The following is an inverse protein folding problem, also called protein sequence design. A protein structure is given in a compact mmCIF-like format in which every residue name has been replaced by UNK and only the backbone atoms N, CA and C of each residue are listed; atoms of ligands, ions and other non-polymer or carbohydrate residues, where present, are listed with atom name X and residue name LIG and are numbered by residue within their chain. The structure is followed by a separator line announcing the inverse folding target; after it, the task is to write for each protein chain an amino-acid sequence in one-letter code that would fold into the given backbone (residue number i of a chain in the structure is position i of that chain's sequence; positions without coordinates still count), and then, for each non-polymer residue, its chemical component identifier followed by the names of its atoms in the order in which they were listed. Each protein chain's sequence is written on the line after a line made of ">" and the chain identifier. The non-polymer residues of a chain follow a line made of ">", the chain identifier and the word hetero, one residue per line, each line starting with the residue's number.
data_IF_618639360325
#
_entry.id   IF_618639360325
#
_cell.length_a   1.000
_cell.length_b   1.000
_cell.length_c   1.000
_cell.angle_alpha   90.00
_cell.angle_beta   90.00
_cell.angle_gamma   90.00
#
_symmetry.space_group_name_H-M   'P 1'
#
loop_
_entity.id
_entity.type
_entity.pdbx_description
1 polymer ?
#
# COMPACT_ATOMS: atom_id res chain seq x y z
N UNK A 1 -23.07 6.52 -6.96
CA UNK A 1 -22.67 5.58 -5.65
C UNK A 1 -21.40 4.83 -5.99
N UNK A 2 -20.34 5.08 -4.98
CA UNK A 2 -19.08 4.29 -5.37
C UNK A 2 -19.58 2.90 -4.61
N UNK A 3 -18.94 1.90 -5.26
CA UNK A 3 -18.85 0.66 -4.32
C UNK A 3 -17.81 0.32 -3.68
N UNK A 4 -17.60 -0.05 -2.36
CA UNK A 4 -16.76 -0.70 -1.54
C UNK A 4 -17.01 -2.32 -1.62
N UNK A 5 -15.93 -2.74 -2.50
CA UNK A 5 -15.96 -4.70 -3.03
C UNK A 5 -15.28 -5.11 -1.66
N UNK A 6 -16.46 -5.73 -1.39
CA UNK A 6 -16.35 -6.80 -0.20
C UNK A 6 -16.09 -8.46 -0.82
N UNK A 7 -15.15 -9.10 -0.73
CA UNK A 7 -14.57 -10.52 -1.24
C UNK A 7 -14.23 -11.19 0.01
N UNK A 8 -15.27 -11.00 1.58
CA UNK A 8 -14.98 -11.40 2.16
C UNK A 8 -13.44 -11.33 3.69
N UNK A 9 -13.10 -10.14 2.68
CA UNK A 9 -11.82 -9.57 3.57
C UNK A 9 -11.56 -8.26 3.57
N UNK A 10 -11.05 -6.97 4.86
CA UNK A 10 -10.74 -5.69 4.66
C UNK A 10 -11.05 -5.69 6.30
N UNK A 11 -11.20 -3.57 6.33
CA UNK A 11 -11.21 -2.65 6.90
C UNK A 11 -12.51 -2.46 6.00
N UNK A 12 -13.80 -2.77 5.62
CA UNK A 12 -14.43 -2.68 4.59
C UNK A 12 -15.79 -1.04 5.55
N UNK A 13 -15.98 -1.42 6.64
CA UNK A 13 -16.35 -0.02 7.56
C UNK A 13 -16.15 0.93 7.40
N UNK A 14 -14.94 1.08 8.01
CA UNK A 14 -13.44 2.09 7.60
C UNK A 14 -13.57 2.74 6.40
N UNK A 15 -13.65 2.23 5.61
CA UNK A 15 -13.39 2.80 4.12
C UNK A 15 -14.95 3.31 3.62
N UNK A 16 -15.65 2.90 4.44
CA UNK A 16 -17.06 3.53 3.71
C UNK A 16 -17.30 4.36 4.59
N UNK A 17 -17.32 4.66 5.70
CA UNK A 17 -17.74 5.49 6.43
C UNK A 17 -16.71 7.22 6.22
N UNK A 18 -15.27 7.02 5.59
CA UNK A 18 -14.19 7.89 5.56
C UNK A 18 -15.20 8.36 4.17
N UNK A 19 -15.37 7.46 3.36
CA UNK A 19 -15.96 7.60 2.11
C UNK A 19 -16.95 9.10 2.65
N UNK A 20 -18.25 8.31 3.42
CA UNK A 20 -19.14 8.91 3.41
C UNK A 20 -18.89 10.31 4.38
N UNK A 21 -17.93 10.47 5.17
CA UNK A 21 -17.14 11.64 6.17
C UNK A 21 -17.45 12.18 5.05
N UNK A 22 -16.46 12.08 3.52
CA UNK A 22 -15.82 12.82 2.52
C UNK A 22 -16.94 13.62 1.93
N UNK A 23 -18.58 13.01 1.99
CA UNK A 23 -19.49 13.44 1.20
C UNK A 23 -19.72 12.48 0.13
N UNK A 24 -18.98 11.47 0.28
CA UNK A 24 -19.38 10.37 -0.74
C UNK A 24 -20.72 9.75 -0.78
N UNK A 25 -21.57 8.54 -1.98
CA UNK A 25 -22.53 7.91 -1.44
C UNK A 25 -21.32 6.72 -1.50
N UNK A 26 -21.72 6.16 -0.63
CA UNK A 26 -20.67 5.03 -0.74
C UNK A 26 -21.55 3.55 -0.37
N UNK A 27 -21.24 2.19 -1.00
CA UNK A 27 -22.15 0.95 -0.13
C UNK A 27 -21.26 -0.28 -0.42
N UNK A 28 -21.63 -1.36 0.75
CA UNK A 28 -20.70 -1.99 0.67
C UNK A 28 -21.52 -3.37 0.09
N UNK A 29 -20.48 -3.83 -0.95
CA UNK A 29 -21.09 -5.13 -1.85
C UNK A 29 -19.89 -6.17 -2.42
N UNK A 30 -20.64 -7.28 -2.26
CA UNK A 30 -20.02 -8.96 -2.89
C UNK A 30 -20.40 -9.18 -4.63
N UNK A 31 -21.89 -8.83 -4.66
CA UNK A 31 -22.54 -8.40 -6.27
C UNK A 31 -21.65 -8.02 -7.18
N UNK A 32 -21.20 -8.71 -8.02
CA UNK A 32 -20.34 -8.33 -9.56
C UNK A 32 -21.61 -7.13 -10.58
N UNK A 33 -22.53 -7.82 -9.87
CA UNK A 33 -23.37 -7.08 -10.53
C UNK A 33 -23.75 -5.54 -10.31
N UNK A 34 -23.88 -5.31 -9.07
CA UNK A 34 -23.82 -4.06 -8.46
C UNK A 34 -22.18 -3.10 -8.93
N UNK A 35 -21.16 -3.93 -8.70
CA UNK A 35 -19.54 -3.61 -8.75
C UNK A 35 -20.01 -2.83 -10.69
N UNK A 36 -20.64 -3.65 -10.88
CA UNK A 36 -20.55 -3.62 -12.71
C UNK A 36 -21.29 -2.53 -13.45
N UNK A 37 -22.25 -1.77 -12.32
CA UNK A 37 -23.17 -0.49 -12.48
C UNK A 37 -22.59 0.48 -11.50
N UNK A 38 -21.88 0.20 -10.68
CA UNK A 38 -20.93 1.34 -9.91
C UNK A 38 -20.29 2.71 -10.35
N UNK A 39 -20.65 3.58 -10.50
CA UNK A 39 -20.16 4.93 -10.31
C UNK A 39 -18.28 5.39 -10.12
N UNK A 40 -17.89 4.78 -9.54
CA UNK A 40 -17.07 4.44 -8.70
C UNK A 40 -16.59 3.31 -7.89
N UNK A 41 -15.56 2.50 -8.02
CA UNK A 41 -15.29 1.64 -6.99
C UNK A 41 -13.83 2.08 -6.41
N UNK A 42 -13.92 1.22 -4.73
CA UNK A 42 -13.17 1.14 -3.96
C UNK A 42 -12.99 -0.57 -3.79
N UNK A 43 -11.63 -0.82 -4.08
CA UNK A 43 -11.13 -2.44 -3.26
C UNK A 43 -10.53 -2.00 -2.23
N UNK A 44 -10.76 -2.02 -1.24
CA UNK A 44 -9.45 -2.12 0.10
C UNK A 44 -9.57 -3.64 0.28
N UNK A 45 -8.46 -4.00 1.12
CA UNK A 45 -8.13 -5.41 0.87
C UNK A 45 -6.67 -5.74 1.94
N UNK A 46 -7.12 -6.41 2.39
CA UNK A 46 -6.00 -7.16 3.09
C UNK A 46 -5.84 -9.02 3.25
N UNK A 47 -4.74 -9.91 3.61
CA UNK A 47 -4.57 -10.62 3.86
C UNK A 47 -3.74 -11.20 2.21
N UNK A 48 -3.46 -12.30 1.69
CA UNK A 48 -2.63 -12.94 0.77
C UNK A 48 -3.75 -12.60 -0.37
N UNK A 49 -2.17 -12.06 -1.77
CA UNK A 49 -2.74 -12.22 -2.79
C UNK A 49 -3.67 -12.82 -3.65
N UNK A 50 -3.10 -14.00 -3.78
CA UNK A 50 -3.33 -15.56 -4.29
C UNK A 50 -5.10 -15.74 -3.52
N UNK A 51 -5.16 -15.97 -2.32
CA UNK A 51 -6.89 -16.18 -1.71
C UNK A 51 -7.58 -15.01 -2.03
N UNK A 52 -7.48 -13.70 -2.39
CA UNK A 52 -7.71 -12.66 -2.55
C UNK A 52 -8.39 -12.50 -4.16
N UNK A 53 -7.46 -13.00 -4.88
CA UNK A 53 -7.55 -13.34 -6.28
C UNK A 53 -8.44 -14.16 -6.73
N UNK A 54 -8.25 -15.52 -5.95
CA UNK A 54 -9.31 -17.02 -6.30
C UNK A 54 -10.27 -16.75 -5.88
N UNK A 55 -11.03 -15.97 -4.67
CA UNK A 55 -12.30 -15.47 -3.95
C UNK A 55 -12.76 -14.37 -5.01
N UNK A 56 -12.12 -13.19 -5.56
CA UNK A 56 -12.82 -12.45 -6.41
C UNK A 56 -12.76 -13.41 -7.88
N UNK A 57 -12.18 -14.33 -8.12
CA UNK A 57 -12.41 -15.14 -9.96
C UNK A 57 -13.73 -15.71 -9.43
N UNK A 58 -14.02 -16.50 -8.35
CA UNK A 58 -15.16 -17.00 -7.73
C UNK A 58 -16.45 -16.17 -7.64
N UNK A 59 -16.80 -15.27 -7.26
CA UNK A 59 -17.71 -13.82 -7.21
C UNK A 59 -17.93 -13.47 -8.46
N UNK A 60 -17.01 -13.46 -9.44
CA UNK A 60 -16.88 -12.97 -10.33
C UNK A 60 -16.24 -11.85 -10.64
N UNK A 61 -16.30 -10.94 -9.22
CA UNK A 61 -15.65 -9.32 -9.41
C UNK A 61 -14.11 -8.69 -10.02
N UNK A 62 -13.02 -9.90 -10.37
CA UNK A 62 -12.40 -10.09 -11.24
C UNK A 62 -12.80 -9.31 -12.17
N UNK A 63 -13.60 -9.37 -12.77
CA UNK A 63 -14.01 -9.64 -14.00
C UNK A 63 -14.44 -7.94 -14.25
N UNK A 64 -15.70 -8.08 -13.49
CA UNK A 64 -16.77 -6.92 -13.32
C UNK A 64 -15.81 -5.74 -13.15
N UNK A 65 -14.75 -5.95 -12.43
CA UNK A 65 -13.77 -4.23 -12.19
C UNK A 65 -13.18 -3.94 -13.26
N UNK A 66 -12.43 -5.02 -13.81
CA UNK A 66 -11.31 -5.14 -15.21
C UNK A 66 -12.08 -4.10 -15.98
N UNK A 67 -13.24 -4.15 -16.37
CA UNK A 67 -14.08 -4.02 -17.31
C UNK A 67 -14.07 -2.67 -16.93
N UNK A 68 -14.80 -2.24 -15.75
CA UNK A 68 -15.39 -0.98 -15.59
C UNK A 68 -14.24 0.24 -14.93
N UNK A 69 -12.73 -0.48 -14.84
CA UNK A 69 -12.11 0.51 -14.84
C UNK A 69 -11.51 0.52 -15.89
N UNK A 70 -11.34 -0.38 -17.21
CA UNK A 70 -10.97 -0.37 -18.59
C UNK A 70 -11.71 0.81 -19.35
N UNK A 71 -13.46 0.80 -19.17
CA UNK A 71 -14.12 1.57 -19.26
C UNK A 71 -13.50 3.11 -18.83
N UNK A 72 -13.20 3.57 -17.89
CA UNK A 72 -12.26 4.36 -17.08
C UNK A 72 -13.42 4.71 -16.09
N UNK A 73 -13.80 4.00 -15.67
CA UNK A 73 -14.15 4.42 -13.87
C UNK A 73 -13.65 4.61 -12.92
N UNK A 74 -13.75 5.60 -12.51
CA UNK A 74 -12.96 5.69 -11.11
C UNK A 74 -12.81 4.43 -10.02
N UNK A 75 -11.44 4.25 -10.08
CA UNK A 75 -10.95 3.28 -8.93
C UNK A 75 -9.93 3.75 -8.05
N UNK A 76 -9.94 2.67 -6.75
CA UNK A 76 -8.93 2.89 -5.46
C UNK A 76 -8.47 1.82 -5.05
N UNK A 77 -7.58 1.28 -5.28
CA UNK A 77 -7.14 -0.07 -4.86
C UNK A 77 -6.07 0.34 -3.40
N UNK A 78 -6.76 -0.08 -2.43
CA UNK A 78 -5.89 0.21 -1.42
C UNK A 78 -5.23 -0.69 -0.47
N UNK A 79 -4.13 -0.96 -0.38
CA UNK A 79 -2.95 -1.94 0.15
C UNK A 79 -3.17 -3.07 -0.50
N UNK A 80 -3.95 -3.92 -0.43
CA UNK A 80 -3.92 -5.42 -0.98
C UNK A 80 -4.66 -5.15 -2.07
N UNK A 81 -5.57 -3.69 -2.23
CA UNK A 81 -6.57 -3.66 -3.43
C UNK A 81 -5.57 -3.14 -4.56
N UNK A 82 -4.23 -2.27 -3.85
CA UNK A 82 -2.90 -2.01 -5.22
C UNK A 82 -2.39 -2.85 -5.58
N UNK A 83 -1.88 -3.58 -4.92
CA UNK A 83 -1.74 -5.19 -5.32
C UNK A 83 -2.24 -5.69 -6.40
N UNK A 84 -3.43 -5.93 -6.00
CA UNK A 84 -4.48 -6.45 -7.14
C UNK A 84 -4.10 -5.65 -8.68
N UNK A 85 -3.86 -4.27 -8.95
CA UNK A 85 -4.03 -3.96 -10.26
C UNK A 85 -3.14 -4.39 -10.82
N UNK A 86 -1.56 -5.35 -10.91
CA UNK A 86 -1.12 -5.90 -11.19
C UNK A 86 -1.40 -6.72 -11.69
N UNK A 87 -0.69 -7.65 -12.68
CA UNK A 87 -0.86 -8.66 -13.57
C UNK A 87 -0.40 -10.17 -12.42
N UNK A 88 0.31 -10.26 -11.67
CA UNK A 88 0.67 -10.76 -10.97
C UNK A 88 1.00 -10.81 -9.64
N UNK A 89 0.98 -11.55 -8.39
CA UNK A 89 1.65 -11.70 -7.37
C UNK A 89 1.88 -12.78 -6.37
N UNK A 90 3.23 -12.92 -5.66
CA UNK A 90 3.28 -14.02 -5.10
C UNK A 90 3.41 -14.44 -4.10
N UNK A 91 2.60 -13.46 -3.03
CA UNK A 91 1.80 -14.45 -1.64
C UNK A 91 0.51 -15.14 -1.97
N UNK A 92 0.87 -15.92 -1.13
CA UNK A 92 0.09 -17.24 -0.85
C UNK A 92 -0.02 -18.13 -2.21
N UNK A 93 0.91 -18.08 -3.47
CA UNK A 93 0.87 -18.45 -4.55
C UNK A 93 1.94 -19.46 -4.32
N UNK A 94 2.08 -20.59 -5.31
CA UNK A 94 3.05 -22.01 -5.35
C UNK A 94 3.79 -21.13 -5.58
N UNK A 95 4.94 -21.68 -5.38
CA UNK A 95 6.46 -21.30 -5.80
C UNK A 95 6.55 -21.37 -7.36
N UNK A 96 6.80 -20.64 -8.07
CA UNK A 96 7.34 -20.25 -9.62
C UNK A 96 5.71 -20.20 -10.25
N UNK A 97 4.77 -20.29 -9.79
CA UNK A 97 3.77 -20.06 -10.10
C UNK A 97 2.60 -18.65 -9.45
N UNK A 98 2.89 -17.30 -9.71
CA UNK A 98 2.29 -16.21 -9.14
C UNK A 98 1.28 -16.64 -9.99
N UNK A 99 0.55 -15.96 -8.52
CA UNK A 99 -1.08 -15.68 -8.71
C UNK A 99 -1.33 -14.74 -9.60
N UNK A 100 -2.85 -14.92 -10.36
CA UNK A 100 -3.13 -13.36 -11.54
C UNK A 100 -4.29 -12.22 -11.00
N UNK A 101 -3.89 -10.97 -11.04
CA UNK A 101 -4.43 -10.49 -10.63
C UNK A 101 -5.38 -9.84 -11.97
N UNK A 102 -5.95 -8.07 -11.61
CA UNK A 102 -7.00 -7.40 -12.30
C UNK A 102 -5.93 -7.12 -13.75
N UNK A 103 -4.49 -7.57 -13.59
CA UNK A 103 -4.00 -7.04 -14.82
C UNK A 103 -3.99 -5.92 -15.55
N UNK A 104 -4.01 -5.08 -14.83
CA UNK A 104 -3.86 -3.25 -15.00
C UNK A 104 -2.72 -3.05 -15.21
N UNK A 105 -1.69 -3.18 -14.78
CA UNK A 105 -0.60 -2.99 -14.57
C UNK A 105 0.52 -3.96 -15.33
N UNK A 106 1.29 -4.25 -15.59
CA UNK A 106 3.06 -5.19 -15.47
C UNK A 106 3.49 -5.51 -14.23
N UNK A 107 3.41 -6.43 -14.38
CA UNK A 107 4.49 -7.24 -13.24
C UNK A 107 4.18 -7.91 -12.12
N UNK A 108 5.03 -8.25 -11.11
CA UNK A 108 5.12 -9.18 -10.13
C UNK A 108 5.10 -8.17 -8.51
N UNK A 109 4.18 -8.58 -8.15
CA UNK A 109 4.06 -7.81 -6.51
C UNK A 109 5.19 -8.89 -5.98
N UNK A 110 6.02 -8.77 -5.20
CA UNK A 110 7.22 -9.87 -4.52
C UNK A 110 7.07 -9.17 -2.98
N UNK A 111 7.57 -9.97 -2.14
CA UNK A 111 8.37 -10.07 -0.72
C UNK A 111 8.60 -8.66 -0.78
N UNK A 112 8.81 -7.96 0.14
CA UNK A 112 9.67 -6.96 0.55
C UNK A 112 10.83 -7.64 1.64
N UNK A 113 12.43 -7.19 1.02
CA UNK A 113 13.73 -7.46 1.07
C UNK A 113 13.45 -7.26 2.78
N UNK A 114 14.47 -8.39 3.35
CA UNK A 114 14.22 -8.16 4.97
C UNK A 114 15.89 -6.86 5.28
N UNK A 115 16.68 -6.75 4.44
CA UNK A 115 17.57 -5.78 4.26
C UNK A 115 17.70 -4.85 3.72
N UNK A 116 18.29 -3.95 4.03
CA UNK A 116 18.96 -2.97 2.73
C UNK A 116 19.96 -3.52 2.00
N UNK A 117 20.54 -2.31 1.12
CA UNK A 117 21.93 -3.29 0.08
C UNK A 117 22.90 -3.00 0.82
N UNK A 118 23.19 -2.50 2.31
CA UNK A 118 23.99 -2.28 3.08
C UNK A 118 24.18 -3.79 3.81
N UNK A 119 23.14 -4.11 3.96
CA UNK A 119 23.16 -5.17 4.74
C UNK A 119 22.34 -5.02 6.25
N UNK A 120 21.88 -3.94 6.17
CA UNK A 120 21.26 -3.53 7.54
C UNK A 120 19.56 -4.26 7.71
N UNK A 121 19.59 -5.02 8.50
CA UNK A 121 18.17 -5.73 8.97
C UNK A 121 17.33 -4.73 9.44
N UNK A 122 15.71 -4.60 8.48
CA UNK A 122 14.37 -4.31 8.81
C UNK A 122 13.90 -5.25 9.12
N UNK A 123 12.51 -4.45 9.86
CA UNK A 123 11.73 -5.73 10.56
C UNK A 123 10.19 -5.94 9.32
N UNK A 124 9.96 -6.56 8.48
CA UNK A 124 9.03 -7.07 7.90
C UNK A 124 7.69 -8.02 8.79
N UNK A 125 6.33 -7.69 8.84
CA UNK A 125 6.30 -6.79 7.95
C UNK A 125 6.38 -5.20 8.33
N UNK A 126 6.48 -4.43 7.32
CA UNK A 126 6.33 -3.04 7.33
C UNK A 126 5.14 -2.24 8.07
N UNK A 127 5.14 -1.86 9.30
CA UNK A 127 4.00 -1.55 10.35
C UNK A 127 4.31 -0.45 11.13
N UNK A 128 3.21 0.56 10.35
CA UNK A 128 3.39 2.09 11.56
C UNK A 128 3.50 3.22 10.25
N UNK A 129 4.03 4.30 11.23
CA UNK A 129 4.03 5.77 10.28
C UNK A 129 4.75 5.86 9.01
N UNK A 130 5.19 6.39 7.91
CA UNK A 130 5.95 6.34 7.33
C UNK A 130 5.71 7.34 6.19
N UNK A 131 6.67 8.10 5.55
CA UNK A 131 6.42 9.02 4.19
C UNK A 131 6.23 8.75 3.32
N UNK A 132 5.61 9.57 2.34
CA UNK A 132 5.63 9.32 0.81
C UNK A 132 6.30 10.37 0.25
N UNK A 133 6.92 10.27 -0.84
CA UNK A 133 7.79 11.18 -1.73
C UNK A 133 7.66 11.26 -3.12
N UNK A 134 8.16 11.93 -3.63
CA UNK A 134 7.80 12.48 -5.12
C UNK A 134 8.98 10.75 -5.10
N UNK A 135 8.30 10.25 -6.82
CA UNK A 135 9.25 9.50 -7.31
C UNK A 135 10.51 9.52 -7.86
N UNK A 136 11.30 9.15 -7.87
CA UNK A 136 12.69 9.34 -8.20
C UNK A 136 12.79 9.15 -9.75
N UNK A 137 12.88 9.97 -10.56
CA UNK A 137 13.04 9.99 -12.14
C UNK A 137 14.35 8.57 -12.28
N UNK A 138 14.09 7.60 -11.99
CA UNK A 138 15.41 6.68 -12.20
C UNK A 138 15.00 5.59 -12.96
N UNK A 139 15.76 5.43 -14.64
CA UNK A 139 15.36 3.95 -15.33
C UNK A 139 15.61 3.13 -14.43
N UNK A 140 14.88 2.29 -14.33
CA UNK A 140 14.55 1.05 -13.80
C UNK A 140 15.03 0.25 -13.20
N UNK A 141 15.93 0.49 -11.75
CA UNK A 141 17.23 -0.22 -11.24
C UNK A 141 16.55 -1.77 -10.84
N UNK A 142 16.43 -2.84 -11.04
CA UNK A 142 15.96 -3.95 -10.70
C UNK A 142 16.19 -4.45 -9.17
N UNK A 143 15.51 -4.49 -8.42
CA UNK A 143 16.00 -4.75 -7.34
C UNK A 143 16.92 -6.18 -7.06
N UNK A 144 17.58 -5.92 -6.40
CA UNK A 144 18.65 -7.15 -6.24
C UNK A 144 18.23 -7.99 -5.40
N UNK A 145 18.18 -9.27 -5.77
CA UNK A 145 17.89 -10.57 -5.21
C UNK A 145 18.78 -11.00 -3.82
N UNK A 146 18.40 -10.64 -2.54
CA UNK A 146 18.88 -11.24 -1.40
C UNK A 146 19.34 -12.53 -1.65
N UNK A 147 20.20 -12.67 -1.57
CA UNK A 147 21.17 -14.02 -1.69
C UNK A 147 21.22 -14.69 -0.26
N UNK A 148 20.50 -15.73 -0.83
CA UNK A 148 20.15 -16.92 0.41
C UNK A 148 21.37 -17.62 1.32
N UNK A 149 21.40 -17.60 2.23
CA UNK A 149 23.06 -17.47 3.23
C UNK A 149 22.78 -18.55 3.43
N UNK A 150 22.77 -19.61 3.28
CA UNK A 150 22.99 -21.10 3.08
C UNK A 150 23.83 -21.33 3.51
N UNK A 151 24.95 -21.61 4.55
CA UNK A 151 26.44 -21.77 4.83
C UNK A 151 26.33 -22.30 6.44
N UNK A 152 26.32 -23.10 6.94
CA UNK A 152 27.17 -23.94 8.33
C UNK A 152 28.24 -23.62 7.86
N UNK A 153 29.18 -22.72 8.96
CA UNK A 153 30.32 -23.43 9.38
C UNK A 153 30.75 -23.16 10.12
N UNK A 154 31.50 -24.63 10.81
CA UNK A 154 32.00 -25.08 12.19
C UNK A 154 32.58 -24.15 13.34
N UNK A 155 32.07 -24.48 13.84
CA UNK A 155 32.53 -24.07 15.09
C UNK A 155 34.47 -23.74 15.54
N UNK A 156 35.21 -22.60 15.86
CA UNK A 156 36.40 -23.05 16.60
C UNK A 156 36.49 -21.99 17.32
N UNK A 157 36.90 -22.64 18.56
CA UNK A 157 37.36 -21.79 20.15
C UNK A 157 38.41 -20.85 19.90
N UNK A 158 38.25 -20.09 21.12
CA UNK A 158 39.24 -19.22 21.55
C UNK A 158 38.75 -17.67 22.00
N UNK A 159 38.62 -17.57 23.07
CA UNK A 159 39.41 -17.33 24.01
C UNK A 159 39.56 -16.05 24.85
N UNK A 160 38.70 -15.56 25.97
CA UNK A 160 38.90 -14.73 27.09
C UNK A 160 38.79 -13.21 27.19
N UNK A 161 38.35 -12.64 27.86
CA UNK A 161 38.56 -11.67 28.84
C UNK A 161 37.57 -10.38 28.77
N UNK A 162 36.77 -10.84 29.93
CA UNK A 162 36.76 -10.11 30.87
C UNK A 162 35.42 -8.97 31.17
N UNK A 163 35.38 -8.36 32.21
CA UNK A 163 34.82 -6.73 32.41
C UNK A 163 33.19 -6.65 32.64
N UNK A 164 32.68 -6.44 33.92
CA UNK A 164 31.89 -6.36 34.54
C UNK A 164 31.30 -5.25 34.92
N UNK A 165 29.74 -4.58 34.67
CA UNK A 165 29.34 -3.94 35.44
C UNK A 165 27.72 -3.88 35.43
N UNK A 166 27.27 -3.78 36.52
CA UNK A 166 25.70 -4.41 36.86
C UNK A 166 25.49 -2.34 36.51
N UNK A 167 24.03 -1.85 36.50
CA UNK A 167 23.24 -1.64 36.78
C UNK A 167 21.92 -1.63 36.80
N UNK A 168 20.85 -1.71 37.21
CA UNK A 168 19.33 -1.49 37.63
C UNK A 168 18.41 -0.52 37.28
N UNK A 169 17.36 -0.12 36.68
CA UNK A 169 16.35 -0.08 36.77
C UNK A 169 15.03 -0.08 35.90
N UNK A 170 14.07 -0.55 36.24
CA UNK A 170 12.61 -1.06 35.58
C UNK A 170 12.19 0.39 35.87
N UNK A 171 11.81 1.45 35.17
CA UNK A 171 10.43 2.37 35.44
C UNK A 171 9.49 1.92 33.63
N UNK A 172 8.49 1.63 34.32
CA UNK A 172 7.54 1.16 33.30
C UNK A 172 6.94 3.30 33.26
N UNK A 173 6.79 3.42 32.03
CA UNK A 173 6.64 4.72 31.81
C UNK A 173 5.32 4.68 30.75
N UNK A 174 3.97 4.86 31.64
CA UNK A 174 2.76 5.30 30.63
C UNK A 174 3.27 5.76 29.52
N UNK A 175 2.48 5.08 28.65
CA UNK A 175 1.94 5.60 27.17
C UNK A 175 1.49 6.89 27.06
N UNK A 176 2.08 8.18 27.10
CA UNK A 176 1.42 9.30 27.47
C UNK A 176 1.19 9.59 25.33
N UNK A 177 -0.17 9.61 24.96
CA UNK A 177 -0.51 10.28 23.86
C UNK A 177 0.10 11.90 23.47
N UNK A 178 1.22 11.58 23.09
CA UNK A 178 1.92 12.52 22.48
C UNK A 178 1.40 13.06 21.22
N UNK A 179 1.02 14.48 21.20
CA UNK A 179 0.49 15.28 19.85
C UNK A 179 1.53 15.15 19.02
N UNK A 180 1.39 14.39 17.89
CA UNK A 180 2.45 15.42 17.14
C UNK A 180 2.42 16.46 16.46
N UNK A 181 3.88 17.57 16.03
CA UNK A 181 3.65 18.27 15.52
C UNK A 181 2.87 18.46 14.64
N UNK A 182 1.72 19.18 14.56
CA UNK A 182 1.07 19.46 13.29
C UNK A 182 2.06 20.14 12.45
N UNK A 183 2.87 19.69 11.54
CA UNK A 183 3.05 20.51 10.35
C UNK A 183 1.96 21.47 9.61
N UNK A 184 1.81 22.70 9.67
CA UNK A 184 1.08 23.31 8.95
C UNK A 184 2.22 23.90 7.27
N UNK A 185 1.42 23.24 6.28
CA UNK A 185 2.17 23.26 5.13
C UNK A 185 3.01 24.69 5.04
N UNK A 186 4.06 25.14 4.83
CA UNK A 186 4.26 26.71 4.72
C UNK A 186 4.21 27.07 3.24
N UNK A 187 3.63 28.10 2.79
CA UNK A 187 3.13 28.58 1.22
C UNK A 187 4.40 28.92 0.76
N UNK A 188 4.45 27.58 0.27
CA UNK A 188 5.85 28.27 -0.77
C UNK A 188 7.28 26.75 -1.34
N UNK A 189 6.61 25.60 -1.25
CA UNK A 189 7.40 24.67 -1.87
C UNK A 189 6.93 24.22 -2.96
N UNK A 190 7.51 24.37 -4.34
CA UNK A 190 6.80 24.41 -5.80
C UNK A 190 7.24 22.59 -6.24
N UNK A 191 7.15 21.60 -5.06
CA UNK A 191 6.88 20.01 -5.26
C UNK A 191 5.78 19.80 -4.52
N UNK A 192 4.77 19.76 -5.45
CA UNK A 192 3.36 19.06 -5.19
C UNK A 192 3.28 17.63 -6.32
N UNK A 193 2.67 16.97 -5.70
CA UNK A 193 2.46 15.30 -6.35
C UNK A 193 1.19 16.41 -8.21
N UNK A 194 1.86 15.46 -9.18
CA UNK A 194 0.90 16.27 -10.28
C UNK A 194 0.06 15.35 -10.64
N UNK A 195 -1.03 15.13 -9.27
CA UNK A 195 -1.99 13.50 -9.41
C UNK A 195 -2.86 14.53 -8.72
N UNK A 196 -3.79 14.56 -9.02
CA UNK A 196 -5.41 14.98 -8.44
C UNK A 196 -5.84 13.84 -6.93
N UNK A 197 -5.36 12.57 -6.92
CA UNK A 197 -5.18 12.07 -5.54
C UNK A 197 -4.82 12.28 -4.27
N UNK A 198 -3.63 13.40 -4.85
CA UNK A 198 -2.80 14.36 -3.64
C UNK A 198 -3.16 15.46 -3.97
N UNK A 199 -4.04 16.02 -4.41
CA UNK A 199 -4.43 17.66 -4.11
C UNK A 199 -4.72 17.65 -2.44
N UNK A 200 -3.58 19.09 -2.27
CA UNK A 200 -3.40 19.34 -1.08
C UNK A 200 -2.11 18.66 0.09
N UNK A 201 -1.79 17.80 -0.55
CA UNK A 201 -0.97 16.82 0.15
C UNK A 201 0.77 17.12 -0.53
N UNK A 202 1.53 17.38 0.44
CA UNK A 202 2.97 17.14 0.33
C UNK A 202 3.41 16.34 0.29
N UNK A 203 4.94 15.91 -0.89
CA UNK A 203 5.90 15.35 0.06
C UNK A 203 6.38 15.44 1.46
N UNK A 204 6.74 14.11 2.35
CA UNK A 204 7.18 13.76 3.15
C UNK A 204 6.12 13.98 3.91
N UNK A 205 4.23 14.18 3.53
CA UNK A 205 3.33 13.63 4.45
C UNK A 205 3.18 12.42 4.93
N UNK A 206 2.79 11.55 6.36
CA UNK A 206 2.63 10.74 7.29
C UNK A 206 1.41 10.04 6.93
N UNK A 207 1.37 8.85 6.44
CA UNK A 207 0.15 7.80 6.01
C UNK A 207 0.22 6.64 6.53
N UNK A 208 -0.21 5.58 7.51
CA UNK A 208 0.17 4.38 8.10
C UNK A 208 0.05 3.40 6.82
N UNK A 209 0.89 2.50 7.21
CA UNK A 209 1.53 0.87 6.43
C UNK A 209 1.55 0.15 7.21
N UNK A 210 0.87 -1.11 6.54
CA UNK A 210 1.44 -2.23 7.23
C UNK A 210 1.24 -3.31 6.06
N UNK A 211 2.06 -4.10 5.19
CA UNK A 211 2.58 -4.93 4.21
C UNK A 211 3.69 -5.62 4.49
N UNK A 212 4.07 -6.98 3.77
CA UNK A 212 5.09 -7.56 3.69
C UNK A 212 5.52 -7.71 2.53
N UNK A 213 4.59 -7.20 1.27
CA UNK A 213 5.02 -6.82 -0.11
C UNK A 213 4.88 -5.68 -0.61
N UNK A 214 5.75 -5.95 -2.01
CA UNK A 214 5.12 -4.46 -2.50
C UNK A 214 5.34 -4.27 -4.02
N UNK A 215 4.51 -3.61 -4.25
CA UNK A 215 4.09 -3.52 -5.85
C UNK A 215 5.73 -3.05 -6.68
N UNK A 216 6.61 -3.43 -8.35
CA UNK A 216 7.01 -3.03 -8.42
C UNK A 216 7.47 -1.34 -8.74
N UNK A 217 8.11 -0.76 -9.11
CA UNK A 217 7.95 0.56 -9.67
C UNK A 217 8.10 1.04 -10.77
N UNK A 218 7.59 2.01 -11.41
CA UNK A 218 7.98 2.28 -13.36
C UNK A 218 6.94 3.58 -13.06
N UNK A 219 6.41 3.62 -14.52
CA UNK A 219 5.73 4.70 -15.34
C UNK A 219 4.41 4.99 -14.70
N UNK A 220 3.68 3.84 -13.94
CA UNK A 220 2.90 4.19 -13.26
C UNK A 220 2.73 4.40 -12.13
N UNK A 221 4.36 4.64 -11.07
CA UNK A 221 4.40 5.14 -9.72
C UNK A 221 4.39 6.83 -9.56
N UNK A 222 3.73 7.16 -8.73
CA UNK A 222 3.20 8.41 -8.47
C UNK A 222 3.32 9.01 -7.23
N UNK A 223 4.19 7.88 -6.30
CA UNK A 223 4.55 8.21 -5.19
C UNK A 223 5.20 7.08 -5.13
N UNK A 224 6.49 7.10 -4.17
CA UNK A 224 7.34 6.33 -3.08
C UNK A 224 7.33 6.64 -1.64
N UNK A 225 7.88 5.14 -1.22
CA UNK A 225 8.47 5.38 0.61
C UNK A 225 9.05 4.68 0.41
N UNK A 226 10.63 4.94 1.33
CA UNK A 226 11.55 3.66 2.06
C UNK A 226 11.64 3.33 3.03
N UNK A 227 11.41 2.18 3.46
CA UNK A 227 11.57 1.12 3.99
C UNK A 227 13.03 0.26 4.22
N UNK A 228 13.25 -1.19 4.21
CA UNK A 228 14.33 -1.78 3.65
C UNK A 228 14.60 -1.30 2.30
N UNK A 229 13.91 -1.20 1.29
CA UNK A 229 14.02 -0.46 -0.25
C UNK A 229 13.18 0.45 -0.57
N UNK A 230 13.47 1.01 -1.26
CA UNK A 230 11.90 2.18 -1.65
C UNK A 230 11.25 1.33 -2.92
N UNK A 231 10.09 1.52 -2.40
CA UNK A 231 9.13 0.85 -3.32
C UNK A 231 7.74 1.82 -3.62
N UNK A 232 6.93 1.60 -4.60
CA UNK A 232 5.67 2.36 -5.09
C UNK A 232 4.36 1.97 -3.64
N UNK A 233 4.40 3.39 -3.44
CA UNK A 233 3.19 3.61 -2.45
C UNK A 233 2.33 4.23 -2.68
N UNK A 234 2.48 4.79 -3.99
CA UNK A 234 1.08 5.09 -4.93
C UNK A 234 1.13 4.85 -6.42
N UNK A 235 0.14 4.59 -7.01
CA UNK A 235 0.39 4.46 -8.47
C UNK A 235 -0.88 4.94 -9.50
N UNK A 236 -0.74 5.07 -10.34
CA UNK A 236 -1.63 5.66 -11.38
C UNK A 236 -1.91 4.58 -12.52
N UNK A 237 -2.85 3.99 -12.66
CA UNK A 237 -3.46 3.53 -14.14
C UNK A 237 -4.87 3.88 -15.33
N UNK A 238 -4.18 4.66 -16.53
CA UNK A 238 -5.48 6.55 -17.02
C UNK A 238 -5.39 7.17 -16.10
N UNK A 239 -6.22 7.70 -16.21
CA UNK A 239 -6.60 8.96 -15.86
C UNK A 239 -7.72 9.08 -14.40
N UNK A 240 -7.68 7.79 -14.31
CA UNK A 240 -8.81 7.91 -12.98
C UNK A 240 -8.67 6.65 -11.78
N UNK A 241 -7.44 5.50 -12.28
CA UNK A 241 -7.61 4.32 -11.67
C UNK A 241 -6.22 4.65 -11.09
N UNK A 242 -6.20 4.44 -9.20
CA UNK A 242 -5.10 4.71 -8.32
C UNK A 242 -5.01 3.45 -7.65
N UNK A 243 -3.46 3.57 -7.12
CA UNK A 243 -3.41 2.31 -6.10
C UNK A 243 -2.22 3.03 -5.17
N UNK A 244 -3.22 2.54 -3.28
CA UNK A 244 -2.08 3.40 -2.70
C UNK A 244 -2.09 1.98 -1.43
N UNK A 245 -0.72 1.79 -1.34
CA UNK A 245 -0.33 0.94 -0.37
C UNK A 245 -0.27 1.47 1.06
N UNK A 246 -0.61 2.36 1.41
CA UNK A 246 -0.78 2.71 2.89
C UNK A 246 -2.21 2.80 2.76
N UNK A 247 -2.89 2.96 4.40
CA UNK A 247 -3.95 2.71 4.56
C UNK A 247 -4.77 4.27 4.92
N UNK A 248 -5.65 5.03 3.65
CA UNK A 248 -6.01 6.18 3.87
C UNK A 248 -7.19 6.05 5.33
N UNK A 249 -7.99 4.97 5.52
CA UNK A 249 -9.13 5.05 6.47
C UNK A 249 -8.55 4.99 7.66
N UNK A 250 -6.75 4.66 7.92
CA UNK A 250 -6.44 5.05 9.51
C UNK A 250 -4.86 6.34 9.10
N UNK A 251 -4.99 6.56 8.12
CA UNK A 251 -3.52 7.94 8.01
C UNK A 251 -4.46 9.10 9.03
N UNK A 252 -5.30 9.51 9.50
CA UNK A 252 -5.65 10.70 9.82
C UNK A 252 -6.15 11.38 8.85
N UNK A 253 -6.00 12.96 8.64
CA UNK A 253 -6.17 13.69 8.30
C UNK A 253 -5.84 13.83 6.55
N UNK A 254 -4.04 13.41 6.70
CA UNK A 254 -3.77 12.99 5.64
C UNK A 254 -4.79 11.79 4.51
N UNK A 255 -5.04 10.70 5.24
CA UNK A 255 -6.12 10.07 4.54
C UNK A 255 -6.93 10.32 4.21
N UNK A 256 -8.33 11.29 5.45
CA UNK A 256 -8.90 11.76 5.13
C UNK A 256 -8.98 13.07 3.65
N UNK A 257 -7.90 13.43 3.45
CA UNK A 257 -7.94 14.21 2.23
C UNK A 257 -7.79 13.49 1.06
N UNK A 258 -6.92 12.42 1.23
CA UNK A 258 -7.10 11.02 -0.28
C UNK A 258 -8.77 10.63 -0.32
N UNK A 259 -9.08 10.35 0.06
CA UNK A 259 -10.48 9.67 0.45
C UNK A 259 -11.41 10.83 -0.07
N UNK A 260 -11.32 12.02 0.52
CA UNK A 260 -11.60 13.56 0.00
C UNK A 260 -11.89 13.70 -1.53
N UNK A 261 -10.51 13.64 -1.85
CA UNK A 261 -10.31 13.67 -3.18
C UNK A 261 -10.46 12.72 -4.67
N UNK A 262 -10.44 11.05 -3.89
CA UNK A 262 -11.60 10.08 -4.46
C UNK A 262 -12.78 10.72 -4.98
N UNK A 263 -13.75 11.38 -3.74
CA UNK A 263 -14.75 11.35 -4.11
C UNK A 263 -15.12 12.02 -4.84
N UNK A 264 -13.99 13.52 -4.82
CA UNK A 264 -14.50 14.49 -5.88
C UNK A 264 -13.92 14.07 -7.30
N UNK A 265 -12.89 12.88 -7.33
CA UNK A 265 -12.90 12.30 -8.72
C UNK A 265 -13.91 11.45 -9.36
N UNK A 266 -14.29 10.96 -8.33
CA UNK A 266 -15.97 10.14 -8.46
C UNK A 266 -16.91 10.96 -8.88
N UNK A 267 -17.12 11.92 -8.54
CA UNK A 267 -18.02 12.78 -8.65
C UNK A 267 -18.13 13.79 -9.85
N UNK A 268 -16.75 13.79 -10.84
CA UNK A 268 -17.01 14.39 -12.44
C UNK A 268 -17.03 13.57 -13.20
N UNK A 269 -17.19 12.87 -12.93
CA UNK A 269 -17.63 11.48 -13.97
C UNK A 269 -18.44 11.25 -14.87
#
# INVERSE_FOLDING_TARGET
>A
MIAVVDYQKGNLKSVERGLIAASGEAFITADASEIAKADAIVLPGVGAFADAATTMCELGQMEAIRNRVRAGVPFLGICLGEHLMFEHGVEGAPEGNPACGLGLLPGTVVAMPRCDAQGKAFKVPHVGWNTIEMPVCNGGAAVPPCGEGGGNAALSSGGAGGGAARSSAAKRGLFEHGAFPGSTPQPGSELAFACPLFDGIAPGEYFYFTHSYIAPTGSHTIAETTHSVRFTSALQYGARAFGVQFHPEKSSDAGARVLANFVAIAARG
#
